data_IF_082995357380
#
_entry.id   IF_082995357380
#
_cell.length_a   1.000
_cell.length_b   1.000
_cell.length_c   1.000
_cell.angle_alpha   90.00
_cell.angle_beta   90.00
_cell.angle_gamma   90.00
#
_symmetry.space_group_name_H-M   'P 1'
#
loop_
_entity.id
_entity.type
_entity.pdbx_description
1 polymer ?
#
# COMPACT_ATOMS: atom_id res chain seq x y z
N UNK A 1 -5.82 -43.88 -20.17
CA UNK A 1 -5.70 -42.46 -19.77
C UNK A 1 -4.87 -42.60 -18.39
N UNK A 2 -4.01 -41.73 -18.47
CA UNK A 2 -2.94 -41.08 -17.30
C UNK A 2 -3.00 -39.93 -16.94
N UNK A 3 -3.73 -39.91 -15.39
CA UNK A 3 -3.94 -39.00 -14.68
C UNK A 3 -3.18 -38.00 -13.92
N UNK A 4 -2.47 -36.72 -14.34
CA UNK A 4 -1.69 -35.70 -14.36
C UNK A 4 -2.46 -35.18 -12.15
N UNK A 5 -1.77 -35.88 -11.88
CA UNK A 5 -1.13 -34.71 -10.08
C UNK A 5 -0.63 -33.88 -9.89
N UNK A 6 -1.30 -32.35 -10.02
CA UNK A 6 -0.16 -31.12 -9.22
C UNK A 6 0.15 -31.46 -8.50
N UNK A 7 1.47 -30.67 -8.19
CA UNK A 7 2.14 -30.86 -7.10
C UNK A 7 1.72 -29.75 -6.25
N UNK A 8 1.68 -30.40 -4.73
CA UNK A 8 1.04 -29.57 -3.13
C UNK A 8 1.91 -28.41 -2.59
N UNK A 9 0.62 -27.25 -3.22
CA UNK A 9 1.97 -26.29 -2.80
C UNK A 9 2.06 -26.53 -1.14
N UNK A 10 3.10 -25.95 -0.39
CA UNK A 10 4.35 -25.57 0.39
C UNK A 10 3.46 -24.67 1.52
N UNK A 11 2.78 -25.08 2.35
CA UNK A 11 2.22 -23.96 3.10
C UNK A 11 3.07 -23.50 4.30
N UNK A 12 4.28 -22.19 3.48
CA UNK A 12 5.06 -21.68 4.88
C UNK A 12 4.38 -21.01 6.08
N UNK A 13 4.36 -21.84 7.13
CA UNK A 13 3.97 -21.35 8.29
C UNK A 13 4.67 -20.50 8.88
N UNK A 14 4.84 -19.09 9.20
CA UNK A 14 5.34 -18.46 10.08
C UNK A 14 4.90 -18.36 11.37
N UNK A 15 5.55 -19.34 12.28
CA UNK A 15 5.38 -19.27 13.20
C UNK A 15 5.97 -18.04 13.95
N UNK A 16 5.20 -17.11 14.39
CA UNK A 16 5.70 -15.85 15.61
C UNK A 16 6.44 -16.58 16.89
N UNK A 17 7.59 -16.22 17.07
CA UNK A 17 8.08 -16.49 18.66
C UNK A 17 7.67 -15.77 19.65
N UNK A 18 6.74 -16.26 20.32
CA UNK A 18 6.44 -15.30 21.46
C UNK A 18 7.51 -15.90 22.59
N UNK A 19 8.26 -14.96 22.78
CA UNK A 19 9.25 -15.19 24.00
C UNK A 19 8.17 -15.11 25.13
N UNK A 20 8.49 -16.15 26.11
CA UNK A 20 8.24 -16.50 27.55
C UNK A 20 9.54 -16.70 28.33
N UNK A 21 10.15 -15.45 29.27
CA UNK A 21 11.20 -15.61 29.59
C UNK A 21 10.35 -16.11 31.19
N UNK A 22 10.33 -17.12 31.38
CA UNK A 22 10.19 -17.63 32.52
C UNK A 22 11.21 -18.09 33.48
N UNK A 23 11.72 -16.82 34.53
CA UNK A 23 12.21 -16.82 35.72
C UNK A 23 12.21 -18.14 36.52
N UNK A 24 12.97 -19.33 36.30
CA UNK A 24 12.65 -20.52 37.31
C UNK A 24 13.90 -20.08 38.24
N UNK A 25 13.98 -19.87 39.24
CA UNK A 25 14.96 -19.89 40.66
C UNK A 25 15.44 -21.21 40.85
N UNK A 26 16.59 -21.49 41.10
CA UNK A 26 17.55 -22.19 41.48
C UNK A 26 17.04 -23.75 41.92
N UNK A 27 17.46 -24.96 41.50
CA UNK A 27 17.55 -25.92 41.75
C UNK A 27 19.30 -26.42 41.10
N UNK A 28 20.01 -25.84 42.00
CA UNK A 28 21.73 -26.27 42.01
C UNK A 28 21.71 -27.90 42.55
N UNK A 29 21.46 -28.64 41.99
CA UNK A 29 22.41 -30.06 41.65
C UNK A 29 23.56 -30.36 40.57
N UNK A 30 24.28 -30.22 40.77
CA UNK A 30 25.37 -30.49 40.57
C UNK A 30 25.90 -31.90 39.64
N UNK A 31 25.12 -31.51 38.53
CA UNK A 31 25.30 -32.37 37.26
C UNK A 31 26.54 -32.25 36.34
N UNK A 32 27.48 -33.57 36.61
CA UNK A 32 27.99 -33.62 35.72
C UNK A 32 28.38 -33.41 35.14
N UNK A 33 28.99 -33.01 33.80
CA UNK A 33 29.26 -32.59 32.50
C UNK A 33 29.35 -33.70 31.56
N UNK A 34 29.65 -34.93 32.19
CA UNK A 34 29.98 -36.04 31.11
C UNK A 34 28.79 -36.61 30.52
N UNK A 35 27.57 -35.64 29.88
CA UNK A 35 26.78 -35.93 28.78
C UNK A 35 26.18 -34.92 27.64
N UNK A 36 26.62 -34.21 27.64
CA UNK A 36 26.70 -33.78 26.83
C UNK A 36 27.33 -34.06 25.39
N UNK A 37 26.78 -33.96 24.06
CA UNK A 37 27.61 -33.97 22.69
C UNK A 37 27.24 -33.10 21.93
N UNK A 38 28.39 -32.79 21.31
CA UNK A 38 28.31 -31.66 20.73
C UNK A 38 28.42 -31.37 18.79
N UNK A 39 27.06 -30.99 18.51
CA UNK A 39 27.15 -30.85 17.12
C UNK A 39 27.19 -29.93 16.36
N UNK A 40 28.28 -29.27 16.37
CA UNK A 40 28.72 -28.23 15.43
C UNK A 40 28.45 -27.21 16.37
N UNK A 41 27.91 -25.90 16.25
CA UNK A 41 27.37 -24.83 17.30
C UNK A 41 26.68 -24.90 18.23
N UNK A 42 25.97 -26.61 17.78
CA UNK A 42 24.70 -26.22 18.85
C UNK A 42 25.50 -27.64 20.13
N UNK A 43 24.92 -27.72 21.50
CA UNK A 43 25.20 -28.54 22.51
C UNK A 43 23.88 -28.98 22.80
N UNK A 44 24.07 -30.51 22.28
CA UNK A 44 22.74 -31.84 22.69
C UNK A 44 22.77 -31.92 24.22
N UNK A 45 22.40 -32.02 25.21
CA UNK A 45 22.06 -33.00 26.76
C UNK A 45 21.86 -34.65 26.34
N UNK A 46 22.51 -35.52 26.32
CA UNK A 46 22.31 -36.67 25.91
C UNK A 46 20.88 -37.20 27.02
N UNK A 47 19.53 -37.45 26.50
CA UNK A 47 18.58 -38.38 27.59
C UNK A 47 18.96 -39.61 28.04
N UNK A 48 19.67 -39.86 29.13
CA UNK A 48 20.29 -40.65 30.29
C UNK A 48 18.98 -41.95 30.07
N UNK A 49 18.04 -41.86 30.14
CA UNK A 49 16.75 -42.55 30.44
C UNK A 49 15.58 -42.29 29.39
N UNK A 50 15.08 -42.81 28.88
CA UNK A 50 14.06 -42.87 28.51
C UNK A 50 13.10 -42.38 28.97
N UNK A 51 11.72 -41.26 28.89
CA UNK A 51 11.02 -41.14 29.88
C UNK A 51 10.11 -42.26 30.31
N UNK A 52 9.71 -42.67 31.32
CA UNK A 52 9.08 -44.08 31.77
C UNK A 52 8.06 -44.47 30.79
N UNK A 53 7.32 -43.24 30.73
CA UNK A 53 6.27 -43.25 29.22
C UNK A 53 6.58 -44.01 27.70
N UNK A 54 7.52 -44.21 27.77
CA UNK A 54 8.56 -44.33 26.31
C UNK A 54 9.26 -46.08 26.42
N UNK A 55 9.58 -46.23 27.63
CA UNK A 55 10.41 -47.55 27.58
C UNK A 55 9.00 -48.43 27.47
N UNK A 56 7.83 -48.27 27.58
CA UNK A 56 6.81 -49.17 27.85
C UNK A 56 5.90 -49.02 26.22
N UNK A 57 6.15 -48.41 25.75
CA UNK A 57 5.07 -47.68 24.75
C UNK A 57 3.51 -47.54 24.88
N UNK A 58 3.21 -47.95 26.15
CA UNK A 58 1.50 -48.12 26.74
C UNK A 58 1.29 -47.95 27.59
N UNK A 59 0.59 -46.54 27.58
CA UNK A 59 -0.43 -46.65 28.85
C UNK A 59 -1.56 -47.57 29.17
N UNK A 60 -1.39 -48.43 29.79
CA UNK A 60 -2.37 -49.72 30.41
C UNK A 60 -4.00 -48.66 29.62
N UNK A 61 -4.51 -49.70 28.63
CA UNK A 61 -6.19 -49.12 28.35
C UNK A 61 -6.85 -49.13 29.62
N UNK A 62 -6.38 -49.94 30.56
CA UNK A 62 -7.19 -50.47 31.49
C UNK A 62 -6.69 -49.48 32.76
N UNK A 63 -5.21 -48.61 33.11
CA UNK A 63 -5.17 -48.24 34.23
C UNK A 63 -6.40 -47.09 34.75
N UNK A 64 -7.16 -47.69 35.65
CA UNK A 64 -8.53 -46.42 35.69
C UNK A 64 -7.47 -45.72 36.74
N UNK A 65 -7.54 -44.39 36.73
CA UNK A 65 -6.99 -43.65 37.49
C UNK A 65 -8.48 -43.12 38.57
N UNK A 66 -7.58 -43.47 39.68
CA UNK A 66 -8.55 -42.90 41.08
C UNK A 66 -8.08 -42.35 41.81
N UNK A 67 -8.89 -41.68 42.34
CA UNK A 67 -8.57 -39.90 43.51
C UNK A 67 -8.57 -38.84 42.64
N UNK A 68 -7.13 -38.06 43.32
CA UNK A 68 -7.36 -36.75 42.54
C UNK A 68 -6.27 -36.76 41.67
N UNK A 69 -5.93 -37.74 40.92
CA UNK A 69 -5.23 -37.61 39.46
C UNK A 69 -6.30 -37.83 38.35
N UNK A 70 -7.30 -38.65 39.01
CA UNK A 70 -8.84 -38.50 37.70
C UNK A 70 -9.27 -37.07 37.65
N UNK A 71 -9.87 -36.71 39.10
CA UNK A 71 -10.08 -35.32 39.21
C UNK A 71 -9.34 -34.00 38.38
N UNK A 72 -7.70 -34.48 38.60
CA UNK A 72 -6.99 -33.42 37.95
C UNK A 72 -7.24 -33.17 36.59
N UNK A 73 -7.35 -34.87 36.02
CA UNK A 73 -7.41 -35.33 34.57
C UNK A 73 -8.26 -34.40 33.99
N UNK A 74 -9.96 -34.94 34.72
CA UNK A 74 -10.91 -34.15 34.19
C UNK A 74 -11.10 -32.56 34.65
N UNK A 75 -10.53 -32.18 35.33
CA UNK A 75 -10.37 -30.45 35.28
C UNK A 75 -9.76 -29.70 33.88
N UNK A 76 -8.16 -30.85 33.34
CA UNK A 76 -8.00 -30.79 32.23
C UNK A 76 -8.38 -30.47 31.07
N UNK A 77 -9.31 -31.58 31.15
CA UNK A 77 -10.25 -31.82 30.16
C UNK A 77 -11.24 -30.38 29.85
N UNK A 78 -11.84 -30.17 30.87
CA UNK A 78 -12.79 -29.30 31.14
C UNK A 78 -12.73 -28.02 31.00
N UNK A 79 -11.39 -27.67 31.04
CA UNK A 79 -10.44 -26.29 30.61
C UNK A 79 -10.03 -26.89 29.25
N UNK A 80 -9.52 -27.48 28.34
CA UNK A 80 -9.56 -27.88 27.01
C UNK A 80 -10.52 -27.72 26.40
N UNK A 81 -11.70 -28.53 26.59
CA UNK A 81 -13.09 -28.26 25.98
C UNK A 81 -13.67 -26.77 25.71
N UNK A 82 -13.58 -25.93 27.13
CA UNK A 82 -14.00 -24.67 27.36
C UNK A 82 -12.79 -23.74 26.52
N UNK A 83 -11.39 -23.81 26.63
CA UNK A 83 -10.73 -23.42 25.71
C UNK A 83 -10.87 -23.48 23.74
N UNK A 84 -11.20 -24.94 23.65
CA UNK A 84 -11.45 -24.78 22.18
C UNK A 84 -12.93 -24.36 22.15
N UNK A 85 -14.24 -24.43 22.61
CA UNK A 85 -15.12 -23.69 22.23
C UNK A 85 -14.88 -22.51 21.87
N UNK A 86 -13.89 -21.66 22.63
CA UNK A 86 -13.96 -19.83 22.57
C UNK A 86 -13.15 -19.65 21.63
N UNK A 87 -12.29 -21.08 20.97
CA UNK A 87 -11.18 -20.49 19.65
C UNK A 87 -12.46 -20.65 18.78
N UNK A 88 -13.82 -21.73 18.68
CA UNK A 88 -14.35 -22.09 18.03
C UNK A 88 -15.32 -21.13 17.59
N UNK A 89 -15.86 -20.00 18.52
CA UNK A 89 -16.36 -19.12 18.79
C UNK A 89 -15.51 -17.84 18.36
N UNK A 90 -14.85 -17.52 18.71
CA UNK A 90 -13.82 -16.67 17.76
C UNK A 90 -13.83 -16.72 16.41
N UNK A 91 -13.53 -17.72 16.03
CA UNK A 91 -13.47 -17.91 14.70
C UNK A 91 -14.43 -17.60 13.60
N UNK A 92 -15.44 -18.05 14.53
CA UNK A 92 -16.83 -18.04 14.17
C UNK A 92 -17.12 -16.18 13.68
N UNK A 93 -16.79 -15.27 14.85
CA UNK A 93 -17.11 -14.23 14.96
C UNK A 93 -16.11 -13.51 13.78
N UNK A 94 -14.67 -14.05 13.67
CA UNK A 94 -14.04 -13.23 12.59
C UNK A 94 -14.43 -14.07 11.08
N UNK A 95 -14.78 -14.82 10.92
CA UNK A 95 -15.78 -15.35 9.90
C UNK A 95 -16.67 -14.03 9.34
N UNK A 96 -17.67 -14.15 10.31
CA UNK A 96 -18.58 -12.82 10.26
C UNK A 96 -18.77 -11.52 10.24
N UNK A 97 -17.56 -11.10 10.52
CA UNK A 97 -16.91 -9.86 10.25
C UNK A 97 -16.42 -9.91 8.77
N UNK A 98 -15.48 -10.38 8.48
CA UNK A 98 -15.12 -10.60 7.38
C UNK A 98 -16.11 -10.65 6.36
N UNK A 99 -17.36 -12.09 6.43
CA UNK A 99 -18.37 -12.03 5.62
C UNK A 99 -18.72 -10.67 5.54
N UNK A 100 -19.36 -9.93 6.25
CA UNK A 100 -20.41 -8.51 6.77
C UNK A 100 -19.16 -7.35 5.99
N UNK A 101 -18.06 -7.40 6.36
CA UNK A 101 -16.95 -6.30 5.46
C UNK A 101 -17.11 -6.59 3.96
N UNK A 102 -16.85 -8.06 3.75
CA UNK A 102 -17.08 -8.04 2.10
C UNK A 102 -18.33 -7.77 1.36
N UNK A 103 -19.68 -7.75 1.98
CA UNK A 103 -20.84 -7.26 1.62
C UNK A 103 -20.91 -5.48 1.20
N UNK A 104 -20.44 -4.91 2.53
CA UNK A 104 -20.30 -3.32 2.61
C UNK A 104 -19.87 -3.30 1.30
N UNK A 105 -18.60 -4.03 1.45
CA UNK A 105 -17.30 -2.99 0.31
C UNK A 105 -17.91 -3.97 -1.16
N UNK A 106 -19.17 -4.64 -1.50
CA UNK A 106 -19.80 -5.32 -2.47
C UNK A 106 -20.37 -3.99 -2.66
N UNK A 107 -21.49 -3.57 -1.72
CA UNK A 107 -22.35 -2.36 -1.72
C UNK A 107 -21.57 -1.44 -2.47
N UNK A 108 -20.68 -0.87 -1.83
CA UNK A 108 -19.95 0.52 -1.82
C UNK A 108 -19.29 0.00 -3.58
N UNK A 109 -18.44 -0.84 -3.89
CA UNK A 109 -18.12 -0.99 -5.06
C UNK A 109 -19.36 -0.81 -6.52
N UNK A 110 -20.80 -1.47 -6.20
CA UNK A 110 -21.74 -1.01 -6.92
C UNK A 110 -22.80 0.16 -7.28
N UNK A 111 -22.19 0.64 -5.62
CA UNK A 111 -22.65 2.31 -5.30
C UNK A 111 -21.66 3.14 -6.42
N UNK A 112 -20.13 3.02 -6.31
CA UNK A 112 -19.33 3.68 -6.96
C UNK A 112 -19.43 3.34 -8.69
N UNK A 113 -19.61 2.45 -9.29
CA UNK A 113 -20.05 1.72 -10.22
C UNK A 113 -21.24 2.70 -11.33
N UNK A 114 -22.03 2.61 -10.47
CA UNK A 114 -23.66 3.64 -10.82
C UNK A 114 -23.13 5.30 -10.56
N UNK A 115 -22.38 5.08 -9.73
CA UNK A 115 -21.84 6.44 -10.03
C UNK A 115 -21.02 7.08 -11.22
N UNK A 116 -20.20 6.72 -11.09
CA UNK A 116 -19.15 6.59 -12.64
C UNK A 116 -19.64 6.41 -13.62
N UNK A 117 -20.90 5.29 -14.01
CA UNK A 117 -22.15 4.96 -15.22
C UNK A 117 -22.71 6.64 -15.40
N UNK A 118 -23.12 7.07 -14.06
CA UNK A 118 -23.67 8.47 -13.97
C UNK A 118 -22.87 9.64 -14.82
N UNK A 119 -21.83 9.41 -14.48
CA UNK A 119 -20.73 10.31 -14.77
C UNK A 119 -20.60 10.71 -16.23
N UNK A 120 -20.00 9.30 -16.66
CA UNK A 120 -19.92 9.43 -18.23
C UNK A 120 -21.15 9.65 -18.70
N UNK A 121 -22.71 9.10 -18.83
CA UNK A 121 -23.39 9.66 -19.45
C UNK A 121 -23.63 11.33 -19.47
N UNK A 122 -23.14 11.42 -18.14
CA UNK A 122 -23.76 13.03 -18.39
C UNK A 122 -22.38 14.05 -19.21
N UNK A 123 -20.94 13.28 -19.28
CA UNK A 123 -19.85 13.35 -19.94
C UNK A 123 -20.46 13.71 -21.30
N UNK A 124 -21.12 12.05 -21.93
CA UNK A 124 -20.95 11.99 -23.35
C UNK A 124 -22.30 12.96 -23.43
N UNK A 125 -23.57 13.17 -23.04
CA UNK A 125 -24.45 14.15 -23.46
C UNK A 125 -23.86 15.75 -23.48
N UNK A 126 -23.07 16.01 -22.40
CA UNK A 126 -22.83 17.54 -22.74
C UNK A 126 -21.45 17.52 -23.83
N UNK A 127 -20.90 16.07 -24.32
CA UNK A 127 -20.34 16.41 -25.75
C UNK A 127 -20.87 16.15 -26.43
N UNK A 128 -22.26 15.88 -26.31
CA UNK A 128 -23.28 15.78 -27.95
C UNK A 128 -23.53 16.99 -27.75
N UNK A 129 -23.94 17.68 -26.49
CA UNK A 129 -24.65 19.09 -26.67
C UNK A 129 -23.73 19.88 -26.86
N UNK A 130 -21.89 20.26 -27.09
CA UNK A 130 -21.03 20.82 -27.84
C UNK A 130 -20.85 20.63 -28.74
N UNK A 131 -20.73 19.31 -29.57
CA UNK A 131 -20.77 19.37 -31.27
C UNK A 131 -21.96 19.92 -31.60
N UNK A 132 -22.98 19.52 -31.08
CA UNK A 132 -23.79 20.01 -31.81
C UNK A 132 -24.63 21.41 -31.36
N UNK A 133 -23.99 22.07 -30.53
CA UNK A 133 -23.90 23.80 -30.37
C UNK A 133 -23.31 24.38 -31.67
N UNK A 134 -22.54 23.76 -32.53
CA UNK A 134 -21.88 24.74 -33.65
C UNK A 134 -21.01 25.63 -33.38
N UNK A 135 -20.22 25.46 -32.14
CA UNK A 135 -19.38 26.13 -31.21
C UNK A 135 -18.18 26.12 -32.25
N UNK A 136 -17.67 25.03 -32.49
CA UNK A 136 -16.63 24.94 -33.70
C UNK A 136 -16.31 26.11 -34.36
N UNK A 137 -17.28 26.10 -35.40
CA UNK A 137 -17.29 27.25 -36.32
C UNK A 137 -17.02 28.45 -35.70
N UNK A 138 -17.57 28.68 -34.66
CA UNK A 138 -17.16 30.01 -34.14
C UNK A 138 -16.25 30.08 -33.46
N UNK A 139 -15.64 29.41 -32.82
CA UNK A 139 -14.33 29.14 -32.51
C UNK A 139 -12.92 29.16 -33.64
N UNK A 140 -13.37 28.62 -34.54
CA UNK A 140 -12.57 28.72 -35.52
C UNK A 140 -12.67 30.58 -35.94
N UNK A 141 -13.87 30.93 -36.17
CA UNK A 141 -14.12 32.23 -36.66
C UNK A 141 -13.36 33.55 -35.74
N UNK A 142 -13.26 32.71 -34.48
CA UNK A 142 -12.62 34.00 -33.37
C UNK A 142 -11.02 33.61 -33.08
N UNK A 143 -10.95 32.37 -33.64
CA UNK A 143 -9.66 32.25 -33.55
C UNK A 143 -8.42 33.25 -34.82
N UNK A 144 -8.99 32.87 -35.63
CA UNK A 144 -9.26 33.60 -37.15
C UNK A 144 -9.23 35.15 -37.06
N UNK A 145 -9.91 36.02 -36.08
CA UNK A 145 -10.19 37.28 -36.05
C UNK A 145 -9.19 37.52 -35.09
N UNK A 146 -8.41 37.12 -33.84
CA UNK A 146 -7.69 37.24 -33.13
C UNK A 146 -6.08 37.02 -33.74
N UNK A 147 -6.14 36.66 -35.19
CA UNK A 147 -4.73 36.46 -35.60
C UNK A 147 -4.28 37.46 -36.78
N UNK A 148 -5.50 37.70 -37.28
CA UNK A 148 -6.13 39.13 -38.31
C UNK A 148 -5.68 40.26 -36.90
N UNK A 149 -6.18 40.39 -35.95
CA UNK A 149 -6.10 41.81 -35.33
C UNK A 149 -4.74 41.26 -34.79
N UNK A 150 -4.01 40.19 -34.08
CA UNK A 150 -2.55 40.05 -34.04
C UNK A 150 -1.21 40.85 -35.30
N UNK A 151 -1.91 40.25 -36.52
CA UNK A 151 -0.87 40.87 -37.47
C UNK A 151 -1.06 42.13 -37.79
N UNK A 152 -2.04 42.51 -37.83
CA UNK A 152 -2.63 43.94 -38.21
C UNK A 152 -1.77 44.86 -36.98
N UNK A 153 -1.76 44.58 -35.86
CA UNK A 153 -1.21 45.05 -34.27
C UNK A 153 0.31 45.37 -34.74
N UNK A 154 1.41 43.99 -35.22
CA UNK A 154 2.38 43.63 -35.25
C UNK A 154 3.07 45.26 -36.77
N UNK A 155 1.87 45.05 -37.37
CA UNK A 155 2.21 45.93 -38.57
C UNK A 155 2.43 47.18 -38.34
N UNK A 156 1.57 47.40 -37.38
CA UNK A 156 1.20 49.16 -37.05
C UNK A 156 2.49 49.34 -36.04
N UNK A 157 2.97 48.31 -35.11
CA UNK A 157 4.31 48.41 -34.46
C UNK A 157 5.39 48.59 -35.43
N UNK A 158 5.40 47.68 -36.15
CA UNK A 158 6.48 47.96 -37.26
C UNK A 158 6.55 49.18 -37.92
N UNK A 159 5.26 49.73 -38.38
CA UNK A 159 5.33 51.26 -38.98
C UNK A 159 5.58 52.21 -37.89
N UNK A 160 5.53 52.04 -36.61
CA UNK A 160 5.69 53.50 -35.86
C UNK A 160 7.51 52.81 -35.66
N UNK A 161 7.96 52.02 -35.38
CA UNK A 161 9.41 51.99 -35.03
C UNK A 161 10.33 52.64 -36.78
N UNK A 162 9.46 52.86 -37.91
CA UNK A 162 10.43 53.22 -38.84
C UNK A 162 9.72 54.89 -39.07
N UNK A 163 8.91 55.20 -38.59
CA UNK A 163 8.26 56.55 -37.97
C UNK A 163 9.52 57.29 -37.29
N UNK A 164 9.73 56.52 -35.88
CA UNK A 164 11.04 56.85 -35.04
C UNK A 164 12.42 57.28 -35.71
N UNK A 165 13.05 56.06 -36.54
CA UNK A 165 14.22 56.16 -37.23
C UNK A 165 13.62 57.18 -38.02
N UNK A 166 12.98 57.45 -38.60
CA UNK A 166 12.99 58.35 -39.85
C UNK A 166 12.80 60.03 -39.08
N UNK A 167 12.94 60.24 -38.02
CA UNK A 167 13.03 61.41 -37.29
C UNK A 167 13.82 61.08 -36.71
N UNK A 168 14.48 60.44 -36.10
CA UNK A 168 16.34 60.47 -35.49
C UNK A 168 17.18 60.81 -37.09
N UNK A 169 16.85 60.27 -38.33
CA UNK A 169 18.14 60.77 -39.12
C UNK A 169 17.75 62.46 -39.95
N UNK A 170 16.15 62.68 -39.55
CA UNK A 170 16.29 64.04 -40.05
C UNK A 170 16.57 65.01 -38.59
N UNK A 171 16.55 64.76 -37.84
CA UNK A 171 17.66 65.60 -36.58
C UNK A 171 18.91 65.63 -36.46
N UNK A 172 19.65 64.91 -36.88
CA UNK A 172 21.04 64.79 -37.58
C UNK A 172 21.79 65.76 -38.66
N UNK A 173 20.88 66.17 -39.34
CA UNK A 173 21.12 67.30 -39.89
C UNK A 173 21.79 68.50 -39.42
N UNK A 174 23.18 68.59 -39.37
CA UNK A 174 23.75 70.32 -39.31
C UNK A 174 23.12 70.20 -37.65
N UNK A 175 23.94 69.90 -36.52
CA UNK A 175 24.16 71.16 -35.72
C UNK A 175 25.69 71.26 -35.39
N UNK A 176 26.07 71.64 -36.84
CA UNK A 176 27.85 72.61 -36.95
C UNK A 176 27.53 73.36 -35.78
N UNK A 177 28.08 73.53 -34.34
CA UNK A 177 28.23 73.98 -33.42
C UNK A 177 29.23 74.97 -33.68
N UNK A 178 29.93 75.64 -34.49
CA UNK A 178 30.58 76.83 -34.39
C UNK A 178 30.58 77.44 -33.08
N UNK A 179 32.34 75.96 -32.28
CA UNK A 179 32.52 77.10 -30.93
C UNK A 179 32.95 78.89 -31.44
N UNK A 180 32.55 79.17 -30.75
CA UNK A 180 32.81 80.59 -30.27
C UNK A 180 34.05 80.92 -29.59
N UNK A 181 34.65 81.55 -30.05
CA UNK A 181 35.85 82.51 -30.52
C UNK A 181 35.42 83.46 -28.90
N UNK A 182 35.88 83.51 -27.60
CA UNK A 182 35.99 84.56 -26.26
C UNK A 182 37.18 84.36 -25.51
N UNK A 183 38.55 84.81 -25.98
CA UNK A 183 38.42 86.22 -25.06
C UNK A 183 38.10 86.35 -24.21
N UNK A 184 39.02 86.22 -22.94
CA UNK A 184 39.25 87.33 -22.00
C UNK A 184 40.87 87.08 -21.36
N UNK A 185 41.46 88.23 -20.93
CA UNK A 185 42.95 88.28 -20.93
C UNK A 185 43.78 87.68 -19.70
#
# INVERSE_FOLDING_TARGET
>A
MKSNKSPSSLYQTQRSNTSMQSNNSEASSSLSSSNIVQYGPIQVRLCRRPAPTIATGRRSKHLVLIGEEAVKREKRREKNREAARKLKEKRQCIEDELSQKLQELQGEHINLQNYLQQLQQRKTNLQEKVNNSGIDPLINLLSKEHQDFTLRFEEYINDLDLFDESIENNFNFDFDTHSNSMIDD
#
